data_IF_985384471665
#
_entry.id   IF_985384471665
#
_cell.length_a   1.000
_cell.length_b   1.000
_cell.length_c   1.000
_cell.angle_alpha   90.00
_cell.angle_beta   90.00
_cell.angle_gamma   90.00
#
_symmetry.space_group_name_H-M   'P 1'
#
loop_
_entity.id
_entity.type
_entity.pdbx_description
1 polymer ?
#
# COMPACT_ATOMS: atom_id res chain seq x y z
N UNK A 1 -12.01 -4.38 -21.76
CA UNK A 1 -11.99 -4.15 -20.50
C UNK A 1 -12.29 -3.32 -19.65
N UNK A 2 -13.42 -3.84 -18.70
CA UNK A 2 -14.21 -2.68 -18.05
C UNK A 2 -13.33 -1.40 -17.10
N UNK A 3 -12.78 -0.28 -17.26
CA UNK A 3 -12.01 0.72 -16.32
C UNK A 3 -12.18 0.07 -14.49
N UNK A 4 -13.52 -0.01 -13.94
CA UNK A 4 -13.78 -1.20 -12.87
C UNK A 4 -12.69 -2.27 -12.74
N UNK A 5 -12.64 -2.91 -13.53
CA UNK A 5 -11.76 -4.19 -13.43
C UNK A 5 -10.70 -3.69 -13.01
N UNK A 6 -9.95 -2.93 -14.12
CA UNK A 6 -8.58 -2.51 -14.28
C UNK A 6 -8.54 -2.38 -13.13
N UNK A 7 -9.05 -1.44 -12.43
CA UNK A 7 -8.57 -0.46 -10.99
C UNK A 7 -8.50 -1.84 -9.91
N UNK A 8 -9.89 -2.92 -9.54
CA UNK A 8 -9.96 -3.93 -9.15
C UNK A 8 -8.88 -4.49 -9.12
N UNK A 9 -8.04 -5.02 -10.28
CA UNK A 9 -6.80 -5.97 -10.57
C UNK A 9 -5.57 -5.22 -10.02
N UNK A 10 -5.68 -4.31 -10.11
CA UNK A 10 -4.50 -3.23 -9.49
C UNK A 10 -4.61 -2.90 -7.63
N UNK A 11 -5.86 -3.00 -7.00
CA UNK A 11 -5.68 -3.21 -5.82
C UNK A 11 -5.49 -4.76 -5.39
N UNK A 12 -6.55 -5.54 -5.89
CA UNK A 12 -5.79 -7.20 -5.76
C UNK A 12 -4.43 -7.43 -5.60
N UNK A 13 -4.10 -7.23 -7.05
CA UNK A 13 -2.38 -7.71 -7.08
C UNK A 13 -1.40 -7.23 -6.02
N UNK A 14 -1.80 -5.56 -5.65
CA UNK A 14 -1.07 -5.16 -4.91
C UNK A 14 -1.07 -5.35 -3.51
N UNK A 15 -2.29 -5.76 -2.85
CA UNK A 15 -2.38 -6.76 -1.76
C UNK A 15 -2.07 -7.61 -1.69
N UNK A 16 -2.12 -8.36 -2.17
CA UNK A 16 -1.67 -9.52 -2.29
C UNK A 16 -0.15 -9.40 -2.42
N UNK A 17 0.42 -9.32 -2.85
CA UNK A 17 2.00 -8.76 -3.08
C UNK A 17 1.88 -8.37 -1.79
N UNK A 18 1.87 -7.14 -1.42
CA UNK A 18 1.95 -6.61 0.18
C UNK A 18 1.68 -7.64 1.30
N UNK A 19 1.01 -8.74 1.09
CA UNK A 19 1.01 -9.49 2.21
C UNK A 19 1.94 -10.55 2.14
N UNK A 20 2.17 -11.02 0.80
CA UNK A 20 3.20 -12.44 0.62
C UNK A 20 4.90 -11.57 0.60
N UNK A 21 4.76 -10.50 1.05
CA UNK A 21 6.32 -9.69 1.30
C UNK A 21 6.39 -9.59 2.86
N UNK A 22 5.22 -9.58 3.20
CA UNK A 22 4.61 -9.41 5.03
C UNK A 22 5.12 -10.35 5.55
N UNK A 23 4.27 -11.95 4.92
CA UNK A 23 4.44 -13.16 5.16
C UNK A 23 6.35 -13.66 5.17
N UNK A 24 7.08 -13.22 4.21
CA UNK A 24 7.78 -14.42 3.93
C UNK A 24 8.98 -13.16 4.69
N UNK A 25 8.94 -11.99 5.02
CA UNK A 25 10.24 -11.32 5.44
C UNK A 25 9.91 -11.32 6.95
N UNK A 26 8.68 -10.86 7.57
CA UNK A 26 8.49 -10.14 8.98
C UNK A 26 8.37 -11.49 10.30
N UNK A 27 9.30 -11.82 11.05
CA UNK A 27 9.08 -12.33 11.90
C UNK A 27 7.67 -11.98 12.95
N UNK A 28 6.69 -12.98 13.11
CA UNK A 28 5.75 -12.47 14.35
C UNK A 28 4.49 -11.50 13.83
N UNK A 29 4.18 -12.01 12.95
CA UNK A 29 2.92 -11.37 12.28
C UNK A 29 1.88 -11.83 12.76
N UNK A 30 0.99 -11.19 13.67
CA UNK A 30 -0.51 -11.32 14.24
C UNK A 30 -0.73 -11.93 13.24
N UNK A 31 -1.13 -11.01 11.83
CA UNK A 31 -2.38 -11.06 10.68
C UNK A 31 -2.38 -12.74 10.08
N UNK A 32 -0.82 -13.22 10.23
CA UNK A 32 -0.41 -14.87 9.96
C UNK A 32 -0.17 -15.42 10.89
N UNK A 33 -0.22 -15.73 12.38
CA UNK A 33 -0.02 -16.68 13.20
C UNK A 33 -0.49 -17.44 13.27
N UNK A 34 -1.20 -18.06 12.74
CA UNK A 34 -2.01 -19.54 12.20
C UNK A 34 -1.22 -20.12 11.39
N UNK A 35 -0.47 -19.18 10.01
CA UNK A 35 -0.08 -20.49 9.34
C UNK A 35 1.72 -20.59 9.73
N UNK A 36 2.09 -22.17 9.95
CA UNK A 36 2.90 -22.22 10.62
C UNK A 36 4.36 -22.27 9.24
N UNK A 37 5.34 -21.56 9.95
CA UNK A 37 6.16 -21.24 8.71
C UNK A 37 6.64 -19.98 7.93
N UNK A 38 6.13 -19.09 9.05
CA UNK A 38 5.81 -17.42 8.93
C UNK A 38 7.47 -17.15 8.78
N UNK A 39 8.09 -16.27 7.88
CA UNK A 39 9.34 -15.42 7.95
C UNK A 39 10.04 -16.43 7.33
N UNK A 40 9.98 -17.17 6.60
CA UNK A 40 11.21 -18.48 6.01
C UNK A 40 12.67 -17.13 5.39
N UNK A 41 12.31 -16.06 4.95
CA UNK A 41 12.96 -15.09 3.98
C UNK A 41 14.07 -14.43 5.40
N UNK A 42 13.57 -14.28 6.41
CA UNK A 42 14.03 -13.16 7.40
C UNK A 42 15.19 -12.91 7.94
N UNK A 43 15.68 -14.21 7.30
CA UNK A 43 17.32 -14.18 8.46
C UNK A 43 17.95 -13.79 7.03
N UNK A 44 17.65 -14.19 5.80
CA UNK A 44 18.63 -13.96 4.42
C UNK A 44 18.84 -12.09 4.25
N UNK A 45 20.15 -12.00 3.73
CA UNK A 45 20.12 -10.61 3.69
C UNK A 45 20.55 -10.15 2.23
N UNK A 46 20.23 -8.98 1.69
CA UNK A 46 21.03 -9.20 -0.16
C UNK A 46 20.64 -7.08 0.02
N UNK A 47 21.86 -6.58 -0.71
CA UNK A 47 21.70 -5.49 -1.33
C UNK A 47 20.24 -4.97 -1.67
N UNK A 48 19.59 -3.65 -0.71
CA UNK A 48 18.20 -3.68 -0.80
C UNK A 48 17.03 -3.86 -0.62
N UNK A 49 17.30 -5.19 0.50
CA UNK A 49 16.53 -5.68 1.27
C UNK A 49 15.87 -5.01 1.99
N UNK A 50 16.32 -3.83 2.71
CA UNK A 50 15.38 -2.94 3.76
C UNK A 50 14.25 -2.44 3.08
N UNK A 51 14.53 -1.83 1.71
CA UNK A 51 13.56 -1.14 0.91
C UNK A 51 12.49 -2.09 0.62
N UNK A 52 12.64 -3.49 0.12
CA UNK A 52 11.84 -4.37 -0.59
C UNK A 52 11.00 -4.67 1.14
N UNK A 53 11.57 -4.78 1.85
CA UNK A 53 10.88 -5.45 3.63
C UNK A 53 10.09 -4.46 4.37
N UNK A 54 10.66 -3.29 4.06
CA UNK A 54 9.99 -2.37 5.22
C UNK A 54 8.88 -1.25 4.22
N UNK A 55 9.92 -0.76 3.82
CA UNK A 55 9.01 0.17 2.49
C UNK A 55 8.26 -0.44 1.22
N UNK A 56 8.75 -1.17 0.77
CA UNK A 56 7.41 -1.77 -0.11
C UNK A 56 6.48 -1.86 0.44
N UNK A 57 5.77 -2.77 1.11
CA UNK A 57 4.94 -3.28 1.89
C UNK A 57 3.54 -2.30 1.86
N UNK A 58 4.51 -1.00 2.50
CA UNK A 58 3.73 0.21 3.01
C UNK A 58 3.01 1.05 1.95
N UNK A 59 4.29 1.05 0.73
CA UNK A 59 3.88 1.29 -0.33
C UNK A 59 2.95 0.88 -1.52
N UNK A 60 2.85 -0.36 -1.34
CA UNK A 60 2.13 -1.27 -1.97
C UNK A 60 0.20 -1.23 -1.43
N UNK A 61 0.70 -0.92 -0.01
CA UNK A 61 -0.88 -1.21 1.06
C UNK A 61 -1.42 0.69 0.63
N UNK A 62 -1.05 1.14 0.92
CA UNK A 62 -1.73 2.68 0.34
C UNK A 62 -1.77 3.00 -1.39
N UNK A 63 -1.23 2.17 -1.93
CA UNK A 63 -1.77 1.97 -3.72
C UNK A 63 -2.93 1.13 -3.46
N UNK A 64 -3.16 -0.07 -3.16
CA UNK A 64 -4.29 -0.81 -3.06
C UNK A 64 -5.37 -0.07 -2.34
N UNK A 65 -5.34 0.53 -1.31
CA UNK A 65 -6.36 1.22 -1.03
C UNK A 65 -6.66 2.30 -2.31
N UNK A 66 -5.78 3.60 -2.23
CA UNK A 66 -5.83 4.05 -3.61
C UNK A 66 -7.00 3.94 -4.86
N UNK A 67 -6.44 2.61 -5.49
CA UNK A 67 -7.12 2.09 -6.23
C UNK A 67 -8.48 1.49 -5.81
N UNK A 68 -8.66 0.87 -4.27
CA UNK A 68 -10.33 0.21 -4.21
C UNK A 68 -11.26 1.28 -3.95
N UNK A 69 -10.30 2.63 -3.25
CA UNK A 69 -11.54 4.06 -2.94
C UNK A 69 -11.52 4.86 -4.87
N UNK A 70 -10.73 4.30 -5.84
CA UNK A 70 -10.99 4.97 -7.22
C UNK A 70 -12.19 4.02 -7.32
N UNK A 71 -11.93 2.67 -7.40
CA UNK A 71 -13.56 1.50 -7.82
C UNK A 71 -14.42 1.89 -7.20
N UNK A 72 -14.53 2.24 -5.85
CA UNK A 72 -15.95 2.14 -5.28
C UNK A 72 -16.42 3.63 -5.30
N UNK A 73 -15.54 4.77 -5.71
CA UNK A 73 -16.10 6.26 -5.91
C UNK A 73 -16.22 6.39 -7.71
N UNK A 74 -16.08 5.87 -8.84
CA UNK A 74 -16.15 5.57 -9.87
C UNK A 74 -16.80 6.73 -10.26
N UNK A 75 -18.02 7.14 -9.81
CA UNK A 75 -18.61 7.88 -10.60
C UNK A 75 -18.32 9.46 -10.54
N UNK A 76 -17.47 9.55 -9.19
CA UNK A 76 -16.72 11.06 -9.15
C UNK A 76 -15.58 11.41 -9.27
N UNK A 77 -15.31 11.28 -10.80
CA UNK A 77 -14.34 10.79 -11.73
C UNK A 77 -13.35 12.32 -10.84
N UNK A 78 -13.95 13.24 -11.00
CA UNK A 78 -12.99 15.04 -11.02
C UNK A 78 -12.67 14.55 -9.41
N UNK A 79 -12.89 13.80 -8.56
CA UNK A 79 -12.74 14.05 -7.02
C UNK A 79 -10.98 12.94 -6.84
N UNK A 80 -10.93 12.16 -7.27
CA UNK A 80 -9.94 11.34 -7.97
C UNK A 80 -8.92 11.27 -7.08
N UNK A 81 -7.83 12.98 -7.27
CA UNK A 81 -6.82 13.45 -6.09
C UNK A 81 -7.23 13.57 -4.85
N UNK A 82 -8.46 13.70 -4.58
CA UNK A 82 -8.89 13.55 -3.20
C UNK A 82 -8.90 12.35 -2.01
N UNK A 83 -9.54 11.37 -3.42
CA UNK A 83 -9.08 9.93 -3.00
C UNK A 83 -8.00 9.55 -2.55
N UNK A 84 -7.00 9.83 -3.67
CA UNK A 84 -5.84 9.39 -3.02
C UNK A 84 -5.03 9.73 -2.52
N UNK A 85 -5.24 11.59 -1.52
CA UNK A 85 -4.59 12.09 -0.78
C UNK A 85 -5.10 11.49 0.96
N UNK A 86 -6.55 10.66 1.04
CA UNK A 86 -7.16 10.01 1.85
C UNK A 86 -6.36 8.76 2.09
N UNK A 87 -5.54 8.06 1.34
CA UNK A 87 -4.60 7.00 1.67
C UNK A 87 -3.31 7.64 2.57
N UNK A 88 -3.07 8.50 1.74
CA UNK A 88 -1.76 9.41 2.65
C UNK A 88 -2.14 9.59 4.14
N UNK A 89 -3.19 10.64 3.82
CA UNK A 89 -3.63 11.35 5.77
C UNK A 89 -3.55 9.95 6.51
N UNK A 90 -4.25 9.31 5.66
CA UNK A 90 -4.92 7.81 6.70
C UNK A 90 -3.22 6.97 7.15
N UNK A 91 -2.57 6.87 6.15
CA UNK A 91 -0.98 6.19 6.69
C UNK A 91 -0.37 7.74 7.84
N UNK A 92 -0.35 9.02 7.22
CA UNK A 92 0.41 9.46 8.56
C UNK A 92 -0.54 9.76 9.05
N UNK A 93 -1.87 9.62 9.68
CA UNK A 93 -2.43 9.43 11.29
C UNK A 93 -1.89 8.48 11.90
N UNK A 94 -1.73 7.06 11.00
CA UNK A 94 -1.36 5.92 11.90
C UNK A 94 0.63 6.15 12.46
N UNK A 95 1.10 6.49 11.09
CA UNK A 95 2.66 6.85 11.70
C UNK A 95 2.67 8.20 13.17
N UNK A 96 1.90 9.03 13.61
CA UNK A 96 1.57 9.89 14.33
C UNK A 96 1.15 9.16 15.48
N UNK A 97 0.38 8.27 15.82
CA UNK A 97 -0.03 7.63 16.25
C UNK A 97 1.04 6.67 16.83
N UNK A 98 1.75 6.08 16.41
CA UNK A 98 2.83 5.07 16.38
C UNK A 98 4.31 6.23 17.13
N UNK A 99 4.07 7.60 17.08
CA UNK A 99 5.21 8.77 17.05
C UNK A 99 4.88 8.56 18.83
N UNK A 100 3.12 8.63 19.06
CA UNK A 100 2.60 9.53 20.10
C UNK A 100 2.60 8.19 21.52
N UNK A 101 2.96 6.57 20.86
CA UNK A 101 3.24 5.80 21.79
C UNK A 101 1.87 5.35 22.17
N UNK A 102 0.60 5.48 21.52
CA UNK A 102 -0.59 4.53 21.17
C UNK A 102 -0.46 3.34 20.59
N UNK A 103 0.40 3.09 19.65
CA UNK A 103 0.26 2.03 18.78
C UNK A 103 1.79 1.74 18.61
N UNK A 104 1.99 -0.07 18.60
CA UNK A 104 3.29 -0.10 18.81
C UNK A 104 3.64 -0.37 17.03
N UNK A 105 4.79 0.77 17.17
CA UNK A 105 5.61 0.58 15.66
C UNK A 105 6.55 1.32 15.39
N UNK A 106 6.95 1.85 14.44
CA UNK A 106 8.35 2.67 14.15
C UNK A 106 8.48 4.14 14.15
N UNK A 107 7.21 4.54 13.87
CA UNK A 107 6.97 6.32 13.50
C UNK A 107 7.69 6.88 12.60
N UNK A 108 8.40 5.89 11.62
CA UNK A 108 9.29 6.81 10.48
C UNK A 108 8.84 7.26 9.39
N UNK A 109 9.18 8.46 9.16
CA UNK A 109 9.40 9.56 8.19
C UNK A 109 9.56 9.05 6.55
N UNK A 110 9.96 8.10 6.49
CA UNK A 110 10.27 7.20 5.15
C UNK A 110 9.05 6.33 4.77
N UNK A 111 8.14 6.28 5.65
CA UNK A 111 6.96 5.65 5.25
C UNK A 111 5.63 6.71 5.09
N UNK A 112 5.83 7.70 5.66
CA UNK A 112 4.91 8.80 4.80
C UNK A 112 4.94 9.19 3.51
N UNK A 113 6.42 8.90 3.38
CA UNK A 113 6.91 9.46 1.84
C UNK A 113 6.56 8.41 0.90
N UNK A 114 6.64 7.37 1.62
CA UNK A 114 6.17 5.76 0.32
C UNK A 114 4.81 5.88 0.60
N UNK A 115 3.85 5.98 0.91
CA UNK A 115 2.40 7.16 1.03
C UNK A 115 2.24 8.22 0.28
N UNK A 116 3.01 9.27 0.02
CA UNK A 116 2.99 9.94 -0.99
C UNK A 116 3.04 9.70 -2.35
N UNK A 117 4.09 8.73 -2.34
CA UNK A 117 5.05 8.28 -3.85
C UNK A 117 3.96 7.14 -4.47
N UNK A 118 2.83 6.19 -3.95
CA UNK A 118 1.96 5.63 -4.12
C UNK A 118 0.65 6.52 -4.34
N UNK A 119 0.82 7.47 -3.12
CA UNK A 119 -0.72 8.48 -4.06
C UNK A 119 -0.57 8.82 -5.41
N UNK A 120 0.79 9.23 -5.84
CA UNK A 120 1.10 10.13 -7.13
C UNK A 120 1.02 9.30 -8.42
N UNK A 121 1.52 7.83 -7.82
CA UNK A 121 1.57 6.41 -8.63
C UNK A 121 0.52 5.87 -9.36
N UNK A 122 -0.69 5.78 -8.03
CA UNK A 122 -2.04 5.50 -8.66
C UNK A 122 -2.37 6.63 -9.25
N UNK A 123 -2.48 8.21 -8.85
CA UNK A 123 -3.06 9.29 -9.91
C UNK A 123 -2.36 9.00 -11.30
N UNK A 124 -1.34 8.66 -11.64
CA UNK A 124 -0.69 8.83 -12.95
C UNK A 124 -1.37 7.67 -13.61
N UNK A 125 -1.36 6.50 -12.66
CA UNK A 125 -1.88 4.99 -13.43
C UNK A 125 -3.24 5.08 -14.16
N UNK A 126 -4.46 5.98 -13.04
CA UNK A 126 -5.88 5.84 -13.00
C UNK A 126 -5.40 7.00 -14.45
N UNK A 127 -5.14 8.04 -14.67
CA UNK A 127 -5.16 9.07 -14.83
C UNK A 127 -4.92 8.44 -17.01
N UNK A 128 -3.82 8.18 -16.86
CA UNK A 128 -3.52 7.07 -18.17
C UNK A 128 -4.34 6.17 -18.44
N UNK A 129 -5.31 5.40 -17.51
CA UNK A 129 -6.05 4.33 -17.86
C UNK A 129 -7.29 4.89 -18.26
N UNK A 130 -7.55 6.23 -17.70
CA UNK A 130 -9.06 6.76 -18.30
C UNK A 130 -8.80 7.28 -19.32
N UNK A 131 -7.62 8.02 -19.60
CA UNK A 131 -7.18 8.75 -20.97
C UNK A 131 -7.31 7.68 -22.29
N UNK A 132 -6.71 6.08 -21.91
CA UNK A 132 -7.08 4.94 -23.36
C UNK A 132 -8.56 4.66 -23.45
N UNK A 133 -9.68 5.21 -23.00
CA UNK A 133 -10.98 4.43 -22.66
C UNK A 133 -11.82 5.54 -22.41
N UNK A 134 -11.54 6.66 -22.78
CA UNK A 134 -12.24 7.62 -22.83
C UNK A 134 -12.44 7.99 -24.61
#
# INVERSE_FOLDING_TARGET
MDLRKTLAIHAVISLVLGITIYYLFRMSVILLAWVPGNAVLANISFPGDSIIRFYLPDFLWCYALCFSLFCIYLPSFKRAPIYSLVGVVYGCIWEYLQYKGFLSGTADFFDCLAYGVASITALCIYNKTKRRKS
#
